data_IF_967963485765
#
_entry.id   IF_967963485765
#
_cell.length_a   1.000
_cell.length_b   1.000
_cell.length_c   1.000
_cell.angle_alpha   90.00
_cell.angle_beta   90.00
_cell.angle_gamma   90.00
#
_symmetry.space_group_name_H-M   'P 1'
#
loop_
_entity.id
_entity.type
_entity.pdbx_description
1 polymer ?
#
# COMPACT_ATOMS: atom_id res chain seq x y z
N UNK A 1 5.51 9.53 30.76
CA UNK A 1 5.61 9.76 29.29
C UNK A 1 4.03 10.21 29.03
N UNK A 2 4.31 11.28 27.51
CA UNK A 2 3.23 11.62 27.24
C UNK A 2 2.36 10.62 26.82
N UNK A 3 1.12 10.67 26.89
CA UNK A 3 -0.17 10.12 26.57
C UNK A 3 -0.19 9.60 25.31
N UNK A 4 -0.52 10.32 24.41
CA UNK A 4 -0.34 10.34 22.73
C UNK A 4 0.83 9.73 22.25
N UNK A 5 2.15 9.82 23.15
CA UNK A 5 3.36 8.74 23.02
C UNK A 5 3.52 7.67 23.44
N UNK A 6 2.45 7.34 24.14
CA UNK A 6 2.70 6.09 25.38
C UNK A 6 1.78 4.95 24.13
N UNK A 7 0.65 5.64 23.92
CA UNK A 7 -0.38 4.73 23.59
C UNK A 7 0.19 4.44 22.13
N UNK A 8 0.92 4.63 21.46
CA UNK A 8 1.57 4.49 20.29
C UNK A 8 3.08 3.24 20.81
N UNK A 9 3.58 3.90 21.43
CA UNK A 9 4.79 2.80 21.92
C UNK A 9 4.65 1.45 22.54
N UNK A 10 3.61 1.49 23.28
CA UNK A 10 2.56 0.30 24.06
C UNK A 10 1.75 0.17 23.32
N UNK A 11 2.07 -0.41 21.32
CA UNK A 11 0.65 -0.70 20.47
C UNK A 11 -0.35 -0.44 21.09
N UNK A 12 -1.18 0.02 21.56
CA UNK A 12 -2.59 0.76 21.72
C UNK A 12 -3.03 1.62 20.93
N UNK A 13 -2.65 2.12 19.68
CA UNK A 13 -2.32 3.02 18.58
C UNK A 13 -1.02 2.55 17.71
N UNK A 14 -1.68 2.70 16.26
CA UNK A 14 -0.34 2.50 15.07
C UNK A 14 -0.28 3.97 14.87
N UNK A 15 -0.95 5.38 15.12
CA UNK A 15 0.16 6.61 14.49
C UNK A 15 -0.77 7.32 16.14
N UNK A 16 0.36 8.53 15.70
CA UNK A 16 -0.35 9.41 17.32
C UNK A 16 -1.28 10.33 17.08
N UNK A 17 -1.92 10.48 15.75
CA UNK A 17 -3.32 10.71 15.50
C UNK A 17 -4.23 9.67 15.87
N UNK A 18 -4.67 8.38 16.17
CA UNK A 18 -5.16 7.89 16.31
C UNK A 18 -5.11 7.61 17.80
N UNK A 19 -3.77 7.87 18.58
CA UNK A 19 -3.68 7.77 19.98
C UNK A 19 -4.75 8.79 20.69
N UNK A 20 -4.42 9.80 20.08
CA UNK A 20 -5.20 11.56 20.60
C UNK A 20 -6.77 11.49 20.22
N UNK A 21 -6.98 10.54 19.22
CA UNK A 21 -8.59 10.12 19.13
C UNK A 21 -8.98 8.82 20.20
N UNK A 22 -8.24 8.23 20.90
CA UNK A 22 -8.79 7.27 22.07
C UNK A 22 -8.43 8.09 23.22
N UNK A 23 -7.78 9.08 23.09
CA UNK A 23 -7.87 9.64 24.70
C UNK A 23 -8.88 10.73 24.19
N UNK A 24 -9.29 11.16 23.19
CA UNK A 24 -10.69 11.78 23.51
C UNK A 24 -12.06 10.98 23.83
N UNK A 25 -12.08 9.68 23.07
CA UNK A 25 -12.82 8.46 23.42
C UNK A 25 -12.84 8.15 24.89
N UNK A 26 -11.95 8.31 25.75
CA UNK A 26 -11.46 7.96 27.17
C UNK A 26 -10.46 6.68 26.90
N UNK A 27 -9.65 7.50 28.15
CA UNK A 27 -8.66 6.08 28.21
C UNK A 27 -8.42 6.76 29.72
N UNK A 28 -8.10 5.27 30.34
CA UNK A 28 -7.71 5.24 31.60
C UNK A 28 -6.65 4.74 31.64
N UNK A 29 -5.66 4.52 33.02
CA UNK A 29 -4.81 4.02 33.39
C UNK A 29 -4.31 3.65 34.90
N UNK A 30 -3.69 2.89 35.38
CA UNK A 30 -3.17 2.50 36.56
C UNK A 30 -2.14 2.07 37.05
N UNK A 31 -1.17 1.74 37.62
CA UNK A 31 -0.27 1.44 38.21
C UNK A 31 0.02 -0.01 38.80
N UNK A 32 -0.73 -0.76 39.34
CA UNK A 32 -1.21 -1.98 39.66
C UNK A 32 -2.69 -2.51 40.00
N UNK A 33 -2.91 -3.59 40.18
CA UNK A 33 -4.46 -4.19 39.71
C UNK A 33 -5.60 -3.74 40.97
N UNK A 34 -4.77 -3.22 42.11
CA UNK A 34 -5.16 -2.36 43.64
C UNK A 34 -5.67 -0.98 43.02
N UNK A 35 -4.86 -0.24 42.83
CA UNK A 35 -5.09 1.24 42.17
C UNK A 35 -6.06 1.85 41.13
N UNK A 36 -6.63 2.72 41.53
CA UNK A 36 -7.74 3.41 41.63
C UNK A 36 -7.12 3.63 39.69
N UNK A 37 -8.13 3.52 38.93
CA UNK A 37 -7.94 3.55 37.26
C UNK A 37 -7.92 5.56 37.40
N UNK A 38 -7.05 6.31 36.77
CA UNK A 38 -6.61 7.63 36.42
C UNK A 38 -7.40 8.01 34.52
N UNK A 39 -8.32 8.95 34.52
CA UNK A 39 -8.50 9.39 33.45
C UNK A 39 -7.51 9.72 32.73
N UNK A 40 -7.00 9.76 31.45
CA UNK A 40 -6.59 10.80 30.46
C UNK A 40 -7.47 12.21 30.29
N UNK A 41 -6.74 13.16 30.37
CA UNK A 41 -7.85 14.02 29.50
C UNK A 41 -7.24 15.07 28.78
N UNK A 42 -6.14 14.84 28.31
CA UNK A 42 -5.52 15.51 27.06
C UNK A 42 -4.17 14.70 26.59
N UNK A 43 -4.13 14.83 25.64
CA UNK A 43 -2.95 14.00 24.66
C UNK A 43 -1.58 14.63 25.56
N UNK A 44 -0.98 15.39 26.24
CA UNK A 44 0.30 15.55 26.98
C UNK A 44 -0.05 14.97 28.15
N UNK A 45 -1.13 14.21 28.74
CA UNK A 45 -0.80 14.07 30.29
C UNK A 45 0.08 12.90 30.33
N UNK A 46 0.85 12.56 31.34
CA UNK A 46 2.00 11.76 31.67
C UNK A 46 0.94 10.38 31.94
N UNK A 47 1.84 9.47 30.97
CA UNK A 47 1.44 8.15 31.42
C UNK A 47 3.04 7.13 31.87
N UNK A 48 2.82 6.59 32.86
CA UNK A 48 4.11 5.93 33.68
C UNK A 48 4.28 5.22 33.05
N UNK A 49 5.81 4.92 32.67
CA UNK A 49 6.15 3.73 31.52
C UNK A 49 5.43 1.82 32.08
N UNK A 50 5.45 2.01 33.40
CA UNK A 50 4.36 0.59 33.51
C UNK A 50 3.53 0.91 33.94
N UNK A 51 2.28 1.42 33.78
CA UNK A 51 0.77 1.96 33.84
C UNK A 51 0.30 0.73 32.50
N UNK A 52 -0.49 0.46 33.24
CA UNK A 52 -1.87 -0.66 32.50
C UNK A 52 -2.26 0.59 32.03
N UNK A 53 -3.11 0.40 30.77
CA UNK A 53 -4.10 1.33 30.20
C UNK A 53 -5.36 0.13 29.63
N UNK A 54 -6.42 1.26 29.70
CA UNK A 54 -7.49 0.42 29.50
C UNK A 54 -8.32 2.06 28.48
N UNK A 55 -8.49 1.03 27.60
CA UNK A 55 -9.56 2.14 26.28
C UNK A 55 -11.18 1.79 26.71
N UNK A 56 -11.51 3.11 27.10
CA UNK A 56 -12.59 3.05 27.46
C UNK A 56 -13.88 2.90 25.86
N UNK A 57 -13.38 3.27 25.21
CA UNK A 57 -13.92 3.20 23.44
C UNK A 57 -13.10 2.51 22.72
N UNK A 58 -12.60 1.55 21.98
CA UNK A 58 -11.72 0.80 20.68
C UNK A 58 -12.18 0.85 19.69
N UNK A 59 -13.27 1.56 19.42
CA UNK A 59 -13.76 1.75 18.10
C UNK A 59 -12.71 2.19 16.78
N UNK A 60 -12.15 3.09 17.40
CA UNK A 60 -10.77 3.99 16.57
C UNK A 60 -9.52 3.07 16.48
N UNK A 61 -9.73 2.09 17.23
CA UNK A 61 -8.75 1.12 16.98
C UNK A 61 -8.51 -0.03 15.94
N UNK A 62 -9.77 0.03 15.79
CA UNK A 62 -9.98 -0.93 14.51
C UNK A 62 -9.41 -1.32 13.44
N UNK A 63 -9.06 -0.32 12.82
CA UNK A 63 -8.09 -0.30 11.44
C UNK A 63 -7.31 0.95 12.07
N UNK A 64 -6.33 0.81 10.86
CA UNK A 64 -4.80 1.58 10.63
C UNK A 64 -5.42 3.22 10.64
N UNK A 65 -6.27 3.62 10.18
CA UNK A 65 -7.00 4.58 10.13
C UNK A 65 -8.72 4.92 10.09
N UNK A 66 -9.35 6.29 10.37
CA UNK A 66 -10.26 6.12 10.24
C UNK A 66 -11.24 5.88 8.84
N UNK A 67 -10.35 6.16 7.92
CA UNK A 67 -11.05 5.50 6.73
C UNK A 67 -11.48 4.08 6.46
N UNK A 68 -10.77 3.04 7.57
CA UNK A 68 -11.60 1.66 7.93
C UNK A 68 -13.08 1.40 8.14
N UNK A 69 -13.25 2.53 9.44
CA UNK A 69 -14.69 2.88 9.84
C UNK A 69 -15.30 3.17 8.42
N UNK A 70 -15.20 4.09 7.84
CA UNK A 70 -16.00 4.73 6.74
C UNK A 70 -16.31 3.40 5.91
N UNK A 71 -15.22 2.76 5.34
CA UNK A 71 -15.72 1.68 4.34
C UNK A 71 -16.60 0.89 4.95
N UNK A 72 -15.80 0.27 6.16
CA UNK A 72 -16.93 -0.59 7.09
C UNK A 72 -18.60 -0.57 6.97
N UNK A 73 -18.73 0.81 7.34
CA UNK A 73 -19.55 1.01 7.67
C UNK A 73 -20.63 1.32 6.48
N UNK A 74 -20.10 1.62 4.83
CA UNK A 74 -20.32 1.47 3.40
C UNK A 74 -20.74 0.15 3.10
N UNK A 75 -19.45 -0.91 3.60
CA UNK A 75 -19.77 -2.43 3.25
C UNK A 75 -20.99 -3.01 3.67
N UNK A 76 -21.56 -2.86 5.02
CA UNK A 76 -22.70 -3.09 5.63
C UNK A 76 -23.90 -2.63 5.29
N UNK A 77 -23.87 -1.20 4.91
CA UNK A 77 -25.14 -0.38 4.69
C UNK A 77 -25.67 -1.20 2.84
N UNK A 78 -24.55 -1.64 2.03
CA UNK A 78 -24.25 -2.02 0.61
C UNK A 78 -25.06 -3.58 0.61
N UNK A 79 -24.29 -4.18 1.97
CA UNK A 79 -25.03 -5.70 2.00
C UNK A 79 -23.40 -6.44 1.33
N UNK A 80 -22.56 -5.53 0.65
CA UNK A 80 -21.57 -6.19 -0.36
C UNK A 80 -20.41 -6.62 0.63
N UNK A 81 -20.29 -7.95 0.24
CA UNK A 81 -19.54 -8.95 0.87
C UNK A 81 -17.97 -8.92 -0.28
N UNK A 82 -16.42 -9.08 0.98
CA UNK A 82 -15.57 -8.82 -0.21
C UNK A 82 -15.10 -9.97 -0.38
N UNK A 83 -15.48 -11.07 0.88
CA UNK A 83 -15.01 -12.39 0.60
C UNK A 83 -14.51 -13.22 -0.66
N UNK A 84 -12.82 -13.19 -0.25
CA UNK A 84 -12.37 -13.81 -1.45
C UNK A 84 -12.29 -12.80 -3.13
N UNK A 85 -12.61 -11.34 -2.72
CA UNK A 85 -12.48 -10.59 -3.70
C UNK A 85 -11.17 -9.95 -3.99
N UNK A 86 -10.67 -9.66 -5.47
CA UNK A 86 -9.11 -9.21 -5.60
C UNK A 86 -9.62 -7.53 -5.92
N UNK A 87 -9.63 -6.42 -5.05
CA UNK A 87 -9.67 -5.02 -4.62
C UNK A 87 -8.45 -4.57 -5.02
N UNK A 88 -9.12 -3.31 -5.95
CA UNK A 88 -7.90 -1.93 -6.18
C UNK A 88 -8.37 -0.64 -5.00
N UNK A 89 -7.68 -0.32 -4.16
CA UNK A 89 -7.91 0.73 -2.98
C UNK A 89 -7.01 1.96 -3.59
N UNK A 90 -7.82 2.89 -4.06
CA UNK A 90 -7.06 4.23 -5.11
C UNK A 90 -7.33 5.40 -3.88
N UNK A 91 -6.07 5.88 -3.94
CA UNK A 91 -5.67 6.61 -2.56
C UNK A 91 -4.91 5.76 -1.15
N UNK A 92 -4.39 4.85 -1.69
CA UNK A 92 -4.31 3.76 -0.37
C UNK A 92 -3.77 4.53 0.64
N UNK A 93 -3.10 5.76 1.09
CA UNK A 93 -2.81 6.55 1.72
C UNK A 93 -1.88 5.79 2.99
N UNK A 94 -2.08 6.12 4.40
CA UNK A 94 -1.95 5.36 5.68
C UNK A 94 -2.32 3.31 5.53
N UNK A 95 -3.55 3.34 4.33
CA UNK A 95 -4.52 1.65 4.36
C UNK A 95 -5.08 1.57 4.99
N UNK A 96 -6.20 3.00 5.42
CA UNK A 96 -7.62 1.91 6.13
C UNK A 96 -8.37 1.55 5.44
N UNK A 97 -8.61 1.70 4.17
CA UNK A 97 -9.74 0.95 3.42
C UNK A 97 -8.98 -0.47 2.96
N UNK A 98 -8.25 -0.58 2.70
CA UNK A 98 -7.12 -1.71 2.90
C UNK A 98 -7.06 -2.66 3.86
N UNK A 99 -6.79 -1.79 5.12
CA UNK A 99 -7.24 -2.78 6.28
C UNK A 99 -8.24 -3.60 6.40
N UNK A 100 -9.15 -2.43 6.28
CA UNK A 100 -11.11 -2.92 6.18
C UNK A 100 -11.03 -4.22 5.28
N UNK A 101 -10.53 -4.05 4.39
CA UNK A 101 -11.31 -4.89 2.99
C UNK A 101 -10.35 -6.42 3.54
N UNK A 102 -8.99 -6.57 3.84
CA UNK A 102 -8.54 -7.71 4.35
C UNK A 102 -9.11 -8.47 5.28
N UNK A 103 -9.38 -7.16 6.31
CA UNK A 103 -10.22 -8.17 7.82
C UNK A 103 -11.48 -8.22 7.49
N UNK A 104 -12.18 -7.82 6.19
CA UNK A 104 -13.30 -8.61 6.12
C UNK A 104 -12.83 -9.55 4.37
N UNK A 105 -11.96 -9.76 4.65
CA UNK A 105 -11.43 -11.61 4.08
C UNK A 105 -10.98 -11.41 2.21
N UNK A 106 -10.88 -9.87 2.27
CA UNK A 106 -10.39 -9.64 0.39
C UNK A 106 -9.47 -11.04 0.35
N UNK A 107 -9.17 -11.26 -1.19
CA UNK A 107 -8.14 -12.36 -0.83
C UNK A 107 -6.72 -11.40 -1.61
N UNK A 108 -7.05 -10.21 -2.13
CA UNK A 108 -5.84 -9.47 -2.93
C UNK A 108 -6.55 -8.20 -2.66
N UNK A 109 -5.26 -6.88 -2.24
CA UNK A 109 -5.22 -5.36 -2.02
C UNK A 109 -4.14 -4.75 -3.28
N UNK A 110 -4.74 -3.97 -3.99
CA UNK A 110 -4.13 -3.64 -5.14
C UNK A 110 -4.10 -2.24 -4.50
N UNK A 111 -3.20 -1.36 -3.76
CA UNK A 111 -3.59 -0.14 -3.88
C UNK A 111 -2.28 0.87 -4.31
N UNK A 112 -3.14 1.68 -4.83
CA UNK A 112 -2.12 3.34 -5.33
C UNK A 112 -2.24 4.08 -4.71
N UNK A 113 -1.19 4.92 -4.69
CA UNK A 113 -1.26 6.42 -4.13
C UNK A 113 0.03 7.04 -4.74
N UNK A 114 -0.76 8.52 -4.97
CA UNK A 114 0.69 9.48 -5.64
C UNK A 114 1.91 9.90 -4.62
N UNK A 115 1.52 9.69 -3.22
CA UNK A 115 2.56 9.98 -2.02
C UNK A 115 3.78 8.72 -1.74
N UNK A 116 4.55 9.10 -1.33
CA UNK A 116 5.61 7.72 -0.93
C UNK A 116 5.28 7.43 1.01
N UNK A 117 5.92 6.50 1.01
CA UNK A 117 6.22 6.00 2.31
C UNK A 117 5.13 6.47 3.44
N UNK A 118 3.71 6.22 3.14
CA UNK A 118 2.34 6.31 3.94
C UNK A 118 2.28 5.30 4.09
N UNK A 119 2.02 3.75 3.39
CA UNK A 119 1.66 2.66 3.99
C UNK A 119 1.91 2.30 5.33
N UNK A 120 1.12 1.57 6.20
CA UNK A 120 1.98 1.43 7.50
C UNK A 120 2.77 -0.08 7.17
N UNK A 121 3.51 -0.36 7.83
CA UNK A 121 4.49 -1.56 8.22
C UNK A 121 3.66 -2.69 8.01
N UNK A 122 3.18 -2.90 8.66
CA UNK A 122 1.69 -4.19 8.80
C UNK A 122 1.11 -4.36 7.41
N UNK A 123 0.49 -3.33 6.63
CA UNK A 123 0.05 -3.99 5.41
C UNK A 123 0.99 -3.80 4.29
N UNK A 124 2.12 -3.13 4.37
CA UNK A 124 3.42 -3.39 3.62
C UNK A 124 4.03 -4.78 3.25
N UNK A 125 3.71 -5.57 4.73
CA UNK A 125 4.10 -6.62 4.63
C UNK A 125 3.48 -7.69 4.59
N UNK A 126 2.00 -7.55 4.10
CA UNK A 126 1.28 -8.54 3.54
C UNK A 126 1.12 -8.93 2.36
N UNK A 127 1.64 -10.13 2.05
CA UNK A 127 1.38 -10.97 0.88
C UNK A 127 0.34 -10.44 0.06
N UNK A 128 -0.92 -10.52 0.67
CA UNK A 128 -2.28 -9.76 -0.40
C UNK A 128 -2.42 -8.33 -0.55
N UNK A 129 -1.20 -7.77 0.08
CA UNK A 129 -1.04 -6.13 -0.44
C UNK A 129 0.01 -6.04 -1.76
N UNK A 130 -0.45 -5.25 -2.59
CA UNK A 130 0.71 -4.57 -3.81
C UNK A 130 0.63 -3.22 -3.41
N UNK A 131 1.66 -2.35 -2.62
CA UNK A 131 1.33 -1.02 -2.86
C UNK A 131 2.36 -0.51 -3.97
N UNK A 132 1.28 0.65 -4.68
CA UNK A 132 1.91 1.00 -5.58
C UNK A 132 1.67 2.45 -5.36
N UNK A 133 3.03 2.75 -5.74
CA UNK A 133 3.35 4.50 -4.92
C UNK A 133 3.90 5.58 -6.13
N UNK A 134 3.75 6.57 -5.89
CA UNK A 134 4.38 7.07 -7.01
C UNK A 134 3.17 8.02 -8.43
N UNK A 135 1.69 7.23 -7.76
CA UNK A 135 1.20 6.98 -9.64
C UNK A 135 0.21 7.79 -9.43
N UNK A 136 -0.56 8.62 -10.45
CA UNK A 136 -1.85 9.14 -10.63
C UNK A 136 -2.51 8.58 -10.97
N UNK A 137 -3.84 7.96 -10.33
CA UNK A 137 -4.87 7.26 -11.05
C UNK A 137 -5.86 8.17 -11.84
N UNK A 138 -5.40 8.92 -12.40
CA UNK A 138 -6.31 10.26 -13.55
C UNK A 138 -5.53 9.60 -14.45
N UNK A 139 -4.26 9.48 -15.17
CA UNK A 139 -4.34 8.76 -16.03
C UNK A 139 -3.45 6.95 -16.01
N UNK A 140 -3.97 6.53 -14.98
CA UNK A 140 -3.70 5.03 -15.15
C UNK A 140 -4.36 4.09 -16.11
N UNK A 141 -3.23 3.71 -16.86
CA UNK A 141 -3.40 2.72 -17.80
C UNK A 141 -3.34 1.30 -17.42
N UNK A 142 -4.20 0.44 -17.76
CA UNK A 142 -3.66 -1.12 -17.30
C UNK A 142 -2.29 -1.82 -18.11
N UNK A 143 -1.63 -1.12 -18.95
CA UNK A 143 0.00 -1.27 -18.59
C UNK A 143 0.88 -0.94 -17.60
N UNK A 144 0.60 0.62 -17.44
CA UNK A 144 1.37 0.96 -16.55
C UNK A 144 1.04 0.65 -15.13
N UNK A 145 -0.08 0.33 -14.57
CA UNK A 145 -0.61 -0.02 -13.30
C UNK A 145 0.23 -1.90 -13.59
N UNK A 146 -0.20 -2.62 -14.37
CA UNK A 146 0.90 -3.80 -14.21
C UNK A 146 2.30 -3.61 -13.95
N UNK A 147 3.73 -2.45 -15.21
CA UNK A 147 4.60 -2.45 -14.78
C UNK A 147 4.74 -2.03 -13.43
N UNK A 148 3.98 -1.00 -12.47
CA UNK A 148 4.11 -0.64 -11.34
C UNK A 148 4.03 -1.97 -10.23
N UNK A 149 3.11 -2.68 -10.57
CA UNK A 149 3.24 -3.92 -9.73
C UNK A 149 4.07 -4.59 -9.62
N UNK A 150 4.74 -4.66 -10.95
CA UNK A 150 6.20 -5.82 -11.32
C UNK A 150 7.08 -4.92 -10.44
N UNK A 151 7.36 -3.93 -10.39
CA UNK A 151 8.20 -3.07 -9.83
C UNK A 151 8.20 -2.97 -8.56
N UNK A 152 6.87 -2.89 -7.71
CA UNK A 152 6.79 -2.96 -6.18
C UNK A 152 7.01 -4.67 -5.80
N UNK A 153 7.32 -5.17 -6.51
CA UNK A 153 7.03 -7.16 -6.64
C UNK A 153 8.15 -7.76 -6.67
N UNK A 154 9.45 -6.64 -7.28
CA UNK A 154 10.64 -7.01 -7.58
C UNK A 154 11.71 -6.42 -6.78
N UNK A 155 12.84 -7.27 -7.00
CA UNK A 155 13.81 -6.96 -6.20
C UNK A 155 15.06 -6.37 -7.25
N UNK A 156 16.05 -5.85 -6.74
CA UNK A 156 17.31 -5.28 -7.86
C UNK A 156 18.26 -6.33 -7.58
N UNK A 157 18.52 -7.30 -8.37
CA UNK A 157 19.46 -8.83 -8.58
C UNK A 157 20.78 -8.20 -9.65
N UNK A 158 22.53 -8.14 -9.05
CA UNK A 158 23.31 -7.92 -9.65
C UNK A 158 22.81 -9.60 -11.18
N UNK A 159 23.10 -8.98 -12.11
CA UNK A 159 22.73 -9.68 -13.23
C UNK A 159 24.49 -10.99 -12.99
N UNK A 160 23.69 -12.48 -12.58
CA UNK A 160 24.75 -13.58 -12.81
C UNK A 160 25.03 -13.59 -13.92
N UNK A 161 26.48 -13.60 -14.65
CA UNK A 161 27.03 -14.43 -15.48
C UNK A 161 27.40 -15.72 -14.41
N UNK A 162 27.49 -17.03 -15.14
CA UNK A 162 27.91 -17.80 -14.71
C UNK A 162 29.98 -17.96 -14.55
N UNK A 163 30.35 -17.53 -14.08
CA UNK A 163 31.26 -17.59 -13.85
C UNK A 163 32.01 -18.79 -13.10
N UNK A 164 31.22 -20.07 -12.48
CA UNK A 164 31.90 -20.85 -11.61
C UNK A 164 33.14 -21.63 -12.28
N UNK A 165 33.52 -21.43 -13.51
CA UNK A 165 34.54 -22.07 -14.31
C UNK A 165 35.47 -21.55 -13.99
N UNK A 166 36.30 -22.07 -13.33
CA UNK A 166 37.69 -21.39 -12.77
C UNK A 166 38.69 -22.04 -13.77
N UNK A 167 39.62 -21.29 -14.69
CA UNK A 167 40.04 -21.80 -15.64
C UNK A 167 41.64 -22.83 -15.14
N UNK A 168 41.84 -24.42 -15.35
CA UNK A 168 43.10 -24.28 -14.66
C UNK A 168 43.95 -23.84 -15.09
N UNK A 169 44.74 -23.68 -13.70
CA UNK A 169 46.35 -22.87 -14.20
C UNK A 169 47.18 -23.86 -15.24
N UNK A 170 48.44 -23.42 -16.08
CA UNK A 170 49.32 -23.62 -16.58
C UNK A 170 50.16 -24.45 -16.10
N UNK A 171 50.52 -25.24 -16.11
CA UNK A 171 51.61 -26.12 -14.71
C UNK A 171 51.39 -26.41 -13.50
N UNK A 172 49.82 -26.69 -13.54
CA UNK A 172 49.41 -26.80 -11.63
C UNK A 172 50.14 -28.08 -10.83
N UNK A 173 50.80 -28.69 -12.17
CA UNK A 173 51.48 -29.79 -11.65
C UNK A 173 53.06 -29.01 -10.99
N UNK A 174 53.46 -28.44 -11.27
CA UNK A 174 54.70 -27.47 -11.08
C UNK A 174 54.45 -27.44 -9.18
N UNK A 175 53.46 -26.89 -8.86
CA UNK A 175 53.94 -26.51 -6.89
C UNK A 175 53.45 -27.27 -6.41
N UNK A 176 53.24 -28.92 -6.78
CA UNK A 176 53.88 -29.94 -5.43
C UNK A 176 54.78 -30.75 -5.78
N UNK A 177 55.63 -30.12 -6.77
CA UNK A 177 57.49 -31.09 -6.72
C UNK A 177 56.85 -32.05 -7.56
N UNK A 178 56.57 -31.80 -9.04
CA UNK A 178 56.02 -32.04 -9.53
C UNK A 178 57.34 -33.25 -10.67
N UNK A 179 57.14 -34.35 -11.16
CA UNK A 179 57.29 -35.30 -11.94
C UNK A 179 56.40 -35.07 -13.25
N UNK A 180 57.28 -35.18 -14.59
CA UNK A 180 56.69 -34.77 -15.98
C UNK A 180 56.75 -36.75 -16.00
N UNK A 181 55.95 -37.89 -15.93
CA UNK A 181 55.97 -38.34 -16.89
C UNK A 181 55.35 -38.67 -17.85
N UNK A 182 55.35 -39.68 -19.11
CA UNK A 182 55.17 -39.73 -20.63
C UNK A 182 53.53 -39.52 -20.45
N UNK A 183 53.17 -39.74 -19.47
CA UNK A 183 51.26 -39.82 -18.94
C UNK A 183 50.36 -38.50 -19.01
N UNK A 184 51.44 -37.19 -18.75
CA UNK A 184 51.54 -35.89 -18.67
C UNK A 184 50.33 -35.40 -19.63
N UNK A 185 49.01 -35.06 -19.93
CA UNK A 185 48.50 -34.21 -20.85
C UNK A 185 47.99 -32.87 -20.50
N UNK A 186 48.88 -32.06 -20.81
CA UNK A 186 48.22 -30.73 -20.47
C UNK A 186 47.18 -30.17 -21.72
N UNK A 187 46.69 -31.05 -22.79
CA UNK A 187 45.77 -30.55 -23.40
C UNK A 187 44.39 -29.20 -22.78
N UNK A 188 44.40 -30.11 -21.76
CA UNK A 188 42.72 -29.25 -20.63
C UNK A 188 43.86 -28.01 -19.90
N UNK A 189 44.69 -27.51 -19.84
CA UNK A 189 45.60 -26.37 -19.33
C UNK A 189 45.18 -24.89 -20.07
N UNK A 190 44.69 -24.35 -18.98
CA UNK A 190 44.04 -22.88 -19.46
C UNK A 190 45.40 -21.97 -19.94
N UNK A 191 45.57 -21.43 -21.20
CA UNK A 191 46.22 -20.84 -21.90
C UNK A 191 46.92 -19.12 -20.66
N UNK A 192 48.25 -18.83 -20.93
CA UNK A 192 48.21 -17.82 -19.82
C UNK A 192 47.38 -16.56 -20.34
N UNK A 193 47.07 -16.40 -21.94
CA UNK A 193 46.03 -15.29 -21.88
C UNK A 193 44.46 -15.66 -21.39
N UNK A 194 44.09 -16.92 -21.07
CA UNK A 194 42.83 -17.32 -21.02
C UNK A 194 42.93 -16.73 -19.30
N UNK A 195 43.74 -16.75 -18.34
CA UNK A 195 43.72 -16.70 -17.49
C UNK A 195 44.20 -15.17 -16.86
N UNK A 196 44.13 -14.46 -18.07
CA UNK A 196 44.94 -12.98 -17.31
C UNK A 196 43.60 -12.25 -17.79
N UNK A 197 43.03 -13.04 -18.90
CA UNK A 197 41.57 -12.46 -19.64
C UNK A 197 40.94 -12.38 -18.57
N UNK A 198 40.55 -13.79 -18.06
CA UNK A 198 39.73 -13.87 -16.79
C UNK A 198 40.08 -12.90 -15.08
N UNK A 199 41.39 -13.32 -15.15
CA UNK A 199 41.44 -11.88 -13.88
C UNK A 199 41.40 -10.36 -14.02
N UNK A 200 41.59 -9.76 -15.45
CA UNK A 200 41.20 -8.63 -16.02
C UNK A 200 39.96 -8.37 -16.02
N UNK A 201 39.00 -9.60 -16.20
CA UNK A 201 37.36 -9.80 -16.21
C UNK A 201 36.84 -9.41 -14.60
N UNK A 202 37.29 -10.43 -13.62
CA UNK A 202 37.44 -10.13 -12.23
C UNK A 202 37.55 -8.35 -11.83
N UNK A 203 38.87 -8.54 -11.78
CA UNK A 203 39.19 -6.71 -11.75
C UNK A 203 38.29 -5.66 -12.01
N UNK A 204 37.47 -5.85 -13.48
CA UNK A 204 37.08 -4.41 -13.80
C UNK A 204 35.56 -5.09 -13.47
N UNK A 205 35.63 -6.16 -13.13
CA UNK A 205 34.07 -6.41 -12.45
C UNK A 205 33.80 -5.87 -11.13
N UNK A 206 35.21 -6.29 -10.18
CA UNK A 206 35.13 -6.08 -9.14
C UNK A 206 34.83 -4.40 -8.89
N UNK A 207 35.84 -3.81 -9.96
CA UNK A 207 35.96 -2.35 -10.16
C UNK A 207 34.63 -1.40 -9.89
N UNK A 208 33.84 -2.42 -11.59
CA UNK A 208 32.09 -1.92 -11.58
C UNK A 208 30.94 -2.30 -10.21
N UNK A 209 31.46 -3.36 -9.14
CA UNK A 209 30.68 -3.24 -7.77
C UNK A 209 30.97 -1.93 -7.27
N UNK A 210 32.29 -1.99 -7.06
CA UNK A 210 32.51 -0.97 -6.60
C UNK A 210 31.97 0.63 -6.46
N UNK A 211 31.92 0.78 -8.03
CA UNK A 211 31.48 1.90 -8.52
C UNK A 211 29.66 2.10 -8.50
N UNK A 212 29.34 0.99 -8.48
CA UNK A 212 27.71 0.57 -8.87
C UNK A 212 26.88 0.44 -10.02
N UNK A 213 28.21 0.72 -11.03
CA UNK A 213 27.97 0.03 -12.48
C UNK A 213 27.63 -1.09 -13.31
N UNK A 214 27.54 -2.11 -12.30
CA UNK A 214 27.57 -3.81 -12.94
C UNK A 214 26.03 -3.63 -13.33
N UNK A 215 25.49 -3.88 -14.61
CA UNK A 215 24.01 -4.52 -14.73
C UNK A 215 23.37 -5.36 -13.92
N UNK A 216 21.82 -4.93 -13.57
CA UNK A 216 21.50 -5.16 -12.56
C UNK A 216 20.09 -5.97 -13.13
N UNK A 217 19.53 -6.85 -13.34
CA UNK A 217 18.24 -7.26 -13.18
C UNK A 217 16.97 -6.92 -12.50
N UNK A 218 16.29 -6.57 -12.41
CA UNK A 218 14.79 -7.09 -11.82
C UNK A 218 13.93 -8.73 -11.80
N UNK A 219 13.88 -8.82 -10.65
CA UNK A 219 13.47 -10.13 -10.35
C UNK A 219 12.19 -9.66 -9.27
N UNK A 220 10.82 -10.67 -9.51
CA UNK A 220 10.21 -10.49 -8.30
C UNK A 220 10.67 -11.05 -7.63
N UNK A 221 10.43 -11.02 -6.06
CA UNK A 221 11.20 -11.84 -4.87
C UNK A 221 9.70 -13.12 -4.65
N UNK A 222 10.81 -13.39 -4.47
CA UNK A 222 10.16 -15.20 -4.20
C UNK A 222 9.04 -15.64 -3.80
N UNK A 223 9.00 -14.95 -2.61
CA UNK A 223 7.32 -14.71 -1.84
C UNK A 223 6.65 -14.01 -2.94
N UNK A 224 6.63 -13.25 -3.89
CA UNK A 224 5.83 -12.63 -4.49
C UNK A 224 6.01 -13.45 -5.64
N UNK A 225 6.21 -14.62 -5.81
CA UNK A 225 6.22 -15.32 -7.35
C UNK A 225 4.77 -15.13 -7.75
N UNK A 226 4.17 -15.79 -7.15
CA UNK A 226 2.17 -16.13 -7.57
C UNK A 226 1.47 -14.92 -7.08
N UNK A 227 1.79 -13.41 -7.05
CA UNK A 227 0.94 -12.83 -6.90
C UNK A 227 0.66 -12.25 -8.23
N UNK A 228 -0.85 -12.47 -8.19
CA UNK A 228 -1.41 -12.08 -9.44
C UNK A 228 -1.95 -9.90 -9.85
N UNK A 229 -0.77 -9.80 -10.96
CA UNK A 229 -1.37 -8.31 -11.05
C UNK A 229 -1.86 -7.92 -12.19
N UNK A 230 -2.68 -8.59 -12.70
CA UNK A 230 -3.67 -8.42 -13.73
C UNK A 230 -4.79 -7.35 -13.27
N UNK A 231 -4.82 -6.29 -14.29
CA UNK A 231 -5.83 -5.25 -13.93
C UNK A 231 -6.74 -5.48 -13.69
N UNK A 232 -7.60 -6.25 -13.40
CA UNK A 232 -8.84 -6.65 -13.27
C UNK A 232 -9.35 -6.96 -11.91
N UNK A 233 -10.47 -6.40 -11.41
CA UNK A 233 -10.66 -6.38 -9.82
C UNK A 233 -12.19 -6.40 -10.00
N UNK A 234 -13.00 -7.46 -8.57
CA UNK A 234 -14.00 -7.14 -8.17
C UNK A 234 -14.70 -6.55 -7.88
N UNK A 235 -13.77 -5.32 -7.49
CA UNK A 235 -14.72 -4.05 -6.42
C UNK A 235 -13.09 -3.09 -6.51
N UNK A 236 -13.57 -1.91 -6.88
CA UNK A 236 -12.52 -0.97 -7.32
C UNK A 236 -12.96 0.17 -6.11
N UNK A 237 -12.34 0.92 -5.07
CA UNK A 237 -13.22 1.80 -4.20
C UNK A 237 -11.83 2.41 -3.74
N UNK A 238 -12.00 3.39 -3.04
CA UNK A 238 -11.14 5.07 -2.42
C UNK A 238 -11.00 5.89 -1.72
N UNK A 239 -10.60 6.43 -1.10
CA UNK A 239 -10.54 7.57 -0.79
C UNK A 239 -9.64 8.19 -0.66
N UNK A 240 -10.37 9.92 -2.02
CA UNK A 240 -9.33 10.63 -2.71
C UNK A 240 -9.50 11.97 -1.95
N UNK A 241 -8.44 12.87 -1.97
CA UNK A 241 -8.59 14.29 -1.66
C UNK A 241 -7.62 14.70 -2.73
N UNK A 242 -8.49 16.06 -2.71
CA UNK A 242 -7.68 17.38 -3.48
C UNK A 242 -8.15 17.22 -5.22
N UNK A 243 -9.26 15.17 -5.67
CA UNK A 243 -9.74 15.49 -7.04
C UNK A 243 -11.01 15.37 -6.90
N UNK A 244 -11.47 16.26 -7.85
CA UNK A 244 -12.82 15.30 -7.98
C UNK A 244 -12.78 13.50 -8.81
N UNK A 245 -13.92 13.11 -7.95
CA UNK A 245 -13.69 11.54 -8.73
C UNK A 245 -14.06 11.60 -10.15
N UNK A 246 -15.49 12.84 -10.84
CA UNK A 246 -15.08 12.84 -12.25
C UNK A 246 -14.04 13.21 -12.79
N UNK A 247 -12.75 13.03 -12.20
CA UNK A 247 -11.61 13.04 -13.48
C UNK A 247 -11.00 11.81 -13.07
N UNK A 248 -11.10 10.76 -12.06
CA UNK A 248 -10.57 9.72 -12.01
C UNK A 248 -11.50 8.46 -12.20
N UNK A 249 -12.67 8.19 -12.02
CA UNK A 249 -13.37 7.49 -12.65
C UNK A 249 -13.22 6.92 -13.68
N UNK A 250 -13.08 7.59 -15.62
CA UNK A 250 -13.07 6.98 -16.30
C UNK A 250 -11.79 6.13 -16.69
N UNK A 251 -10.44 6.68 -15.13
CA UNK A 251 -9.34 5.69 -15.76
C UNK A 251 -9.74 4.42 -14.85
N UNK A 252 -10.18 4.87 -13.94
CA UNK A 252 -10.27 3.11 -12.94
C UNK A 252 -11.30 2.19 -13.36
N UNK A 253 -12.52 2.46 -13.81
CA UNK A 253 -13.89 1.55 -14.21
C UNK A 253 -13.15 0.64 -15.40
N UNK A 254 -12.06 1.57 -15.97
CA UNK A 254 -11.83 0.19 -17.07
C UNK A 254 -11.22 -1.16 -16.60
N UNK A 255 -10.62 -0.64 -15.19
CA UNK A 255 -10.02 -1.91 -14.23
C UNK A 255 -11.50 -3.00 -13.85
N UNK A 256 -12.65 -2.64 -13.30
CA UNK A 256 -13.69 -2.96 -13.58
C UNK A 256 -13.82 -4.82 -14.10
N UNK A 257 -14.10 -5.72 -13.67
CA UNK A 257 -14.33 -7.03 -14.34
C UNK A 257 -15.78 -6.67 -14.55
N UNK A 258 -16.26 -7.73 -15.32
CA UNK A 258 -17.85 -7.70 -15.46
C UNK A 258 -18.41 -7.99 -14.47
N UNK A 259 -19.81 -7.71 -13.73
CA UNK A 259 -20.64 -7.48 -12.50
C UNK A 259 -19.55 -7.02 -11.44
N UNK A 260 -18.33 -6.25 -11.42
CA UNK A 260 -17.36 -5.79 -10.77
C UNK A 260 -18.82 -4.72 -10.05
N UNK A 261 -17.35 -4.22 -8.98
CA UNK A 261 -18.22 -3.08 -8.05
C UNK A 261 -17.33 -2.09 -7.51
N UNK A 262 -18.49 -1.22 -7.90
CA UNK A 262 -17.56 0.69 -7.57
C UNK A 262 -17.72 1.00 -6.41
N UNK A 263 -17.51 1.19 -5.15
CA UNK A 263 -18.04 1.68 -3.90
C UNK A 263 -16.79 2.88 -3.44
N UNK A 264 -17.05 3.77 -3.95
CA UNK A 264 -15.87 5.15 -3.51
C UNK A 264 -16.69 6.24 -2.68
N UNK A 265 -15.42 6.58 -1.58
CA UNK A 265 -16.11 8.05 -0.78
C UNK A 265 -16.11 9.55 -1.83
N UNK A 266 -17.08 10.07 -1.50
CA UNK A 266 -17.54 11.44 -2.53
C UNK A 266 -17.28 12.53 -1.25
N UNK A 267 -16.50 13.10 -1.80
CA UNK A 267 -15.96 14.38 -0.34
C UNK A 267 -16.39 15.37 -1.36
N UNK A 268 -17.46 15.80 -1.13
CA UNK A 268 -18.23 17.30 -1.65
C UNK A 268 -17.24 18.50 -1.72
N UNK A 269 -16.75 18.82 -0.59
CA UNK A 269 -15.24 20.10 -0.87
C UNK A 269 -14.49 19.28 -1.79
N UNK A 270 -14.28 18.71 -2.77
CA UNK A 270 -13.44 18.32 -3.99
C UNK A 270 -13.80 17.62 -5.31
N UNK A 271 -15.64 18.01 -4.53
CA UNK A 271 -16.61 18.03 -5.93
C UNK A 271 -16.60 19.23 -6.67
N UNK A 272 -17.05 20.43 -5.52
CA UNK A 272 -17.65 21.76 -5.68
C UNK A 272 -16.28 22.94 -6.55
N UNK A 273 -16.70 23.75 -6.83
CA UNK A 273 -15.76 25.04 -7.21
C UNK A 273 -15.14 25.72 -6.51
N UNK A 274 -14.33 26.37 -6.54
CA UNK A 274 -13.93 27.71 -5.63
C UNK A 274 -15.25 28.91 -5.68
N UNK A 275 -15.29 28.76 -4.28
CA UNK A 275 -16.93 29.61 -4.15
C UNK A 275 -18.35 29.27 -3.61
N UNK A 276 -18.35 27.90 -3.50
CA UNK A 276 -19.20 27.01 -3.53
C UNK A 276 -19.02 26.20 -1.97
N UNK A 277 -17.26 26.46 -1.43
CA UNK A 277 -16.65 25.85 -0.41
C UNK A 277 -16.48 26.96 0.63
N UNK A 278 -16.87 26.57 1.86
CA UNK A 278 -16.55 27.58 2.80
C UNK A 278 -15.48 28.21 3.18
N UNK A 279 -15.23 29.05 4.45
CA UNK A 279 -13.92 29.33 5.06
C UNK A 279 -13.39 28.01 5.53
N UNK A 280 -11.77 27.16 5.73
CA UNK A 280 -11.98 25.91 6.39
C UNK A 280 -12.24 24.85 5.04
N UNK A 281 -13.00 25.15 4.00
CA UNK A 281 -12.83 24.09 3.29
C UNK A 281 -14.08 23.18 3.46
N UNK A 282 -15.29 23.62 3.98
CA UNK A 282 -16.05 23.21 4.59
C UNK A 282 -17.12 23.47 3.65
N UNK A 283 -18.15 22.86 3.23
CA UNK A 283 -19.22 22.79 2.68
C UNK A 283 -20.43 22.86 3.81
N UNK A 284 -21.14 24.12 2.88
CA UNK A 284 -22.21 24.83 4.81
C UNK A 284 -23.84 24.87 3.91
N UNK A 285 -23.97 24.71 2.45
CA UNK A 285 -24.88 24.43 1.71
C UNK A 285 -25.17 23.24 1.44
N UNK A 286 -26.14 22.13 2.32
CA UNK A 286 -26.71 20.95 1.99
C UNK A 286 -27.15 20.72 0.60
N UNK A 287 -28.03 22.04 0.33
CA UNK A 287 -28.42 21.77 -1.33
C UNK A 287 -27.73 22.03 -2.46
N UNK A 288 -26.20 21.55 -2.20
CA UNK A 288 -25.15 21.56 -3.12
C UNK A 288 -24.68 19.98 -2.70
N UNK A 289 -25.22 19.42 -1.94
CA UNK A 289 -25.01 17.77 -2.22
C UNK A 289 -25.67 16.92 -3.34
N UNK A 290 -26.76 17.66 -3.34
CA UNK A 290 -27.65 17.09 -4.50
C UNK A 290 -26.89 17.13 -6.11
N UNK A 291 -26.23 18.51 -5.90
CA UNK A 291 -25.50 18.88 -7.57
C UNK A 291 -24.66 17.91 -7.83
N UNK A 292 -24.35 17.62 -6.28
CA UNK A 292 -22.54 16.81 -6.49
C UNK A 292 -23.21 15.20 -6.73
N UNK A 293 -24.03 14.90 -6.04
CA UNK A 293 -24.63 13.11 -6.58
C UNK A 293 -25.22 12.99 -7.98
N UNK A 294 -25.58 14.35 -8.28
CA UNK A 294 -25.88 13.99 -9.82
C UNK A 294 -25.12 14.17 -10.63
N UNK A 295 -23.78 14.60 -10.82
CA UNK A 295 -22.65 14.89 -11.22
C UNK A 295 -21.78 13.50 -10.99
N UNK A 296 -21.94 12.62 -9.62
CA UNK A 296 -20.83 11.53 -10.18
C UNK A 296 -22.20 10.33 -10.70
N UNK A 297 -23.54 10.67 -10.26
CA UNK A 297 -24.43 9.44 -11.25
C UNK A 297 -24.96 9.80 -12.81
N UNK A 298 -24.32 11.00 -13.02
CA UNK A 298 -24.38 11.16 -14.73
C UNK A 298 -22.97 10.76 -15.03
N UNK A 299 -21.85 11.12 -14.41
CA UNK A 299 -20.24 10.33 -14.83
C UNK A 299 -20.61 8.78 -14.70
N UNK A 300 -20.89 8.36 -13.45
CA UNK A 300 -21.04 6.89 -13.68
C UNK A 300 -21.78 6.36 -14.57
N UNK A 301 -22.97 6.93 -15.20
CA UNK A 301 -23.50 6.44 -16.23
C UNK A 301 -23.30 6.45 -17.84
N UNK A 302 -22.11 7.58 -18.36
CA UNK A 302 -21.89 7.66 -19.14
C UNK A 302 -20.41 6.46 -19.00
N UNK A 303 -20.33 6.28 -18.27
CA UNK A 303 -18.96 4.85 -18.00
C UNK A 303 -19.86 3.42 -17.99
N UNK A 304 -20.95 3.52 -17.91
CA UNK A 304 -21.33 2.24 -18.13
C UNK A 304 -22.16 1.47 -16.56
N UNK A 305 -21.60 2.57 -15.31
CA UNK A 305 -21.48 1.97 -14.52
C UNK A 305 -23.35 2.41 -13.64
N UNK A 306 -24.16 1.55 -13.24
CA UNK A 306 -25.33 1.69 -13.05
C UNK A 306 -24.76 1.97 -11.54
N UNK A 307 -25.35 3.13 -10.73
CA UNK A 307 -25.32 3.30 -9.58
C UNK A 307 -26.80 2.65 -8.73
N UNK A 308 -26.16 1.65 -7.68
CA UNK A 308 -27.09 1.14 -7.00
C UNK A 308 -27.91 1.72 -5.60
N UNK A 309 -26.73 2.49 -4.91
CA UNK A 309 -26.60 3.34 -3.93
C UNK A 309 -26.14 4.67 -3.64
N UNK A 310 -26.81 5.82 -3.12
CA UNK A 310 -26.32 7.00 -2.60
C UNK A 310 -26.24 6.78 -0.99
N UNK A 311 -25.03 6.45 0.13
CA UNK A 311 -25.17 6.82 1.29
C UNK A 311 -24.36 7.91 1.72
N UNK A 312 -24.79 8.41 3.24
CA UNK A 312 -24.01 9.14 4.15
C UNK A 312 -22.85 7.71 4.64
N UNK A 313 -21.62 9.38 4.58
CA UNK A 313 -20.68 8.27 5.12
C UNK A 313 -21.06 8.04 7.14
N UNK A 314 -20.76 6.64 7.62
CA UNK A 314 -21.55 6.55 9.43
C UNK A 314 -20.11 6.98 9.72
N UNK A 315 -19.50 8.01 9.60
CA UNK A 315 -18.28 9.26 10.11
C UNK A 315 -18.14 10.60 9.40
N UNK A 316 -18.45 11.62 9.69
CA UNK A 316 -17.53 12.89 9.50
C UNK A 316 -16.37 12.85 9.02
N UNK A 317 -16.18 13.75 8.11
CA UNK A 317 -14.77 14.07 7.53
C UNK A 317 -14.07 14.67 8.72
N UNK A 318 -12.52 14.76 8.79
CA UNK A 318 -11.59 15.10 9.50
C UNK A 318 -11.80 16.67 9.71
N UNK A 319 -11.79 17.32 9.16
CA UNK A 319 -12.52 18.75 8.84
C UNK A 319 -14.02 18.89 9.30
N UNK A 320 -14.92 18.12 9.64
CA UNK A 320 -16.33 18.39 9.75
C UNK A 320 -17.04 18.30 8.32
N UNK A 321 -16.29 17.74 7.30
CA UNK A 321 -17.09 17.88 5.94
C UNK A 321 -18.39 16.68 6.23
N UNK A 322 -19.92 16.85 5.73
CA UNK A 322 -20.36 15.47 5.29
C UNK A 322 -19.91 14.92 4.30
N UNK A 323 -19.52 13.63 4.21
CA UNK A 323 -19.00 13.29 2.76
C UNK A 323 -20.16 12.06 2.75
N UNK A 324 -19.99 11.11 1.50
CA UNK A 324 -21.21 10.35 1.08
C UNK A 324 -19.88 9.21 0.69
N UNK A 325 -21.27 7.89 0.20
CA UNK A 325 -20.53 7.17 -0.93
C UNK A 325 -21.45 6.72 -1.91
N UNK A 326 -20.64 6.43 -3.10
CA UNK A 326 -21.60 6.07 -4.24
C UNK A 326 -21.18 4.50 -4.65
N UNK A 327 -22.00 3.88 -4.39
CA UNK A 327 -21.94 2.15 -4.69
C UNK A 327 -22.74 2.17 -6.45
N UNK A 328 -21.80 1.67 -6.89
CA UNK A 328 -22.42 1.29 -8.67
C UNK A 328 -21.62 -0.21 -8.91
N UNK A 329 -22.17 -0.41 -9.74
CA UNK A 329 -21.84 -2.10 -10.52
C UNK A 329 -21.94 -1.99 -12.24
N UNK A 330 -21.11 -2.82 -12.59
CA UNK A 330 -20.46 -2.52 -14.24
C UNK A 330 -21.59 -3.75 -14.72
N UNK A 331 -22.13 -3.32 -15.48
CA UNK A 331 -23.03 -4.20 -16.17
C UNK A 331 -22.22 -5.41 -16.72
N UNK A 332 -23.04 -6.74 -16.51
CA UNK A 332 -22.61 -7.84 -17.23
C UNK A 332 -21.63 -7.35 -18.59
#
# INVERSE_FOLDING_TARGET
MRADVFLVEAGHAATRSQAQRLIAAGVEWRLSPLAPWQKVTKNGDDIPSVAEVKLLDDAEAKYISRGGLKLEGALLATGLSVAGLRCLDVGQSTGGFTDCLLQQGAAQVIGVDVGHGQLHERLRSDLRVVCVEGVNARSLTAQALQEACELALSEVVEADEDNETQPEAPYSWMRNGGLVDEAYDDSGDAKDQDIEAFKSERAQRAEARAQGTLPVQRRRRAECAGVDTTPAFDLVTGDLSFISLTLVLPAIAAFLRPDGHLLMLVKPQFELQPGQVGKGGVVRDAALYAVVEKRIRDCCAELGLAVQAWLDSPIQGGDGNHEFFVYARRAP
#
